data_IF_367539423095
#
_entry.id   IF_367539423095
#
_cell.length_a   1.000
_cell.length_b   1.000
_cell.length_c   1.000
_cell.angle_alpha   90.00
_cell.angle_beta   90.00
_cell.angle_gamma   90.00
#
_symmetry.space_group_name_H-M   'P 1'
#
loop_
_entity.id
_entity.type
_entity.pdbx_description
1 polymer ?
#
# COMPACT_ATOMS: atom_id res chain seq x y z
N UNK A 1 -8.77 -11.42 14.96
CA UNK A 1 -9.28 -9.71 15.00
C UNK A 1 -8.74 -8.98 16.91
N UNK A 2 -9.53 -9.20 17.66
CA UNK A 2 -9.55 -8.88 18.52
C UNK A 2 -8.02 -8.50 19.07
N UNK A 3 -7.03 -9.91 19.23
CA UNK A 3 -6.00 -9.35 19.34
C UNK A 3 -4.84 -9.21 18.62
N UNK A 4 -5.19 -8.44 17.54
CA UNK A 4 -3.89 -8.38 16.64
C UNK A 4 -3.11 -7.34 16.59
N UNK A 5 -2.13 -6.99 16.77
CA UNK A 5 -1.14 -5.77 16.90
C UNK A 5 -1.20 -5.28 15.66
N UNK A 6 -1.95 -4.29 15.75
CA UNK A 6 -1.68 -3.23 14.51
C UNK A 6 -0.17 -2.16 14.53
N UNK A 7 0.54 -2.09 15.24
CA UNK A 7 1.45 -1.70 15.55
C UNK A 7 2.79 -2.40 14.90
N UNK A 8 2.67 -3.55 14.85
CA UNK A 8 4.01 -4.34 14.03
C UNK A 8 4.12 -3.35 12.39
N UNK A 9 3.21 -3.20 11.54
CA UNK A 9 2.79 -2.49 10.45
C UNK A 9 3.47 -1.12 10.74
N UNK A 10 4.87 -0.73 10.36
CA UNK A 10 5.88 0.74 9.96
C UNK A 10 6.58 0.14 8.98
N UNK A 11 5.59 0.65 7.45
CA UNK A 11 6.13 1.08 6.48
C UNK A 11 7.30 1.65 5.91
N UNK A 12 6.67 3.31 6.77
CA UNK A 12 7.72 4.27 6.72
C UNK A 12 8.73 4.57 7.60
N UNK A 13 8.70 3.82 8.34
CA UNK A 13 10.32 3.78 9.82
C UNK A 13 9.41 3.93 11.00
N UNK A 14 10.26 3.94 12.35
CA UNK A 14 9.71 4.12 13.64
C UNK A 14 10.45 4.93 13.83
N UNK A 15 9.84 5.74 15.16
CA UNK A 15 10.81 6.75 15.66
C UNK A 15 11.29 8.71 15.10
N UNK A 16 11.78 9.13 15.54
CA UNK A 16 12.00 10.46 15.67
C UNK A 16 12.77 11.08 14.04
N UNK A 17 13.07 9.39 13.17
CA UNK A 17 13.62 9.32 12.13
C UNK A 17 12.74 9.06 10.79
N UNK A 18 11.77 9.10 11.15
CA UNK A 18 10.49 8.21 10.85
C UNK A 18 10.61 9.25 9.22
N UNK A 19 9.94 8.73 7.98
CA UNK A 19 9.12 9.27 6.92
C UNK A 19 8.11 10.83 6.98
N UNK A 20 8.74 11.95 6.94
CA UNK A 20 8.09 12.98 7.34
C UNK A 20 6.80 13.14 6.25
N UNK A 21 6.84 12.45 5.10
CA UNK A 21 6.25 12.06 4.18
C UNK A 21 5.27 11.39 4.25
N UNK A 22 4.99 10.63 5.40
CA UNK A 22 3.98 9.18 5.60
C UNK A 22 2.59 9.93 5.12
N UNK A 23 1.94 11.07 5.83
CA UNK A 23 0.75 11.34 5.47
C UNK A 23 0.57 11.55 3.82
N UNK A 24 1.70 12.11 3.10
CA UNK A 24 1.58 12.59 1.91
C UNK A 24 1.88 11.16 1.31
N UNK A 25 2.72 10.49 1.61
CA UNK A 25 2.41 8.92 0.73
C UNK A 25 1.14 8.04 1.08
N UNK A 26 0.79 8.04 2.15
CA UNK A 26 -0.78 7.87 2.40
C UNK A 26 -1.80 8.16 1.24
N UNK A 27 -1.67 9.48 0.98
CA UNK A 27 -3.02 10.10 0.13
C UNK A 27 -2.95 10.16 -0.99
N UNK A 28 -1.51 10.19 -1.56
CA UNK A 28 -1.14 9.53 -2.66
C UNK A 28 -1.50 8.59 -3.37
N UNK A 29 -0.80 7.44 -2.75
CA UNK A 29 -1.28 5.88 -2.65
C UNK A 29 -2.59 5.61 -3.04
N UNK A 30 -3.48 6.09 -1.98
CA UNK A 30 -4.79 6.28 -2.21
C UNK A 30 -5.89 6.90 -3.26
N UNK A 31 -4.98 8.12 -3.80
CA UNK A 31 -5.77 9.15 -4.59
C UNK A 31 -5.49 8.72 -6.15
N UNK A 32 -3.97 7.59 -5.83
CA UNK A 32 -3.35 6.91 -7.71
C UNK A 32 -4.43 5.41 -7.74
N UNK A 33 -4.24 4.72 -6.51
CA UNK A 33 -5.27 3.46 -6.39
C UNK A 33 -6.48 3.91 -7.03
N UNK A 34 -6.92 4.51 -6.28
CA UNK A 34 -8.91 5.35 -6.27
C UNK A 34 -9.03 5.87 -8.37
N UNK A 35 -7.69 6.27 -8.25
CA UNK A 35 -8.14 6.57 -10.06
C UNK A 35 -7.74 5.77 -11.19
N UNK A 36 -7.04 4.96 -10.86
CA UNK A 36 -6.52 3.35 -11.52
C UNK A 36 -7.84 2.81 -11.87
N UNK A 37 -8.41 2.45 -10.75
CA UNK A 37 -9.70 1.70 -10.76
C UNK A 37 -11.10 3.05 -11.01
N UNK A 38 -11.14 4.09 -11.33
CA UNK A 38 -12.01 4.56 -11.86
C UNK A 38 -12.04 4.63 -13.52
N UNK A 39 -10.51 5.21 -13.40
CA UNK A 39 -10.57 5.20 -15.16
C UNK A 39 -9.79 3.89 -15.72
N UNK A 40 -9.70 2.64 -15.80
CA UNK A 40 -9.11 1.50 -16.21
C UNK A 40 -9.89 0.49 -15.97
N UNK A 41 -10.17 -0.24 -17.18
CA UNK A 41 -11.22 -1.60 -16.79
C UNK A 41 -9.82 -3.16 -16.71
N UNK A 42 -9.14 -3.39 -15.27
CA UNK A 42 -7.99 -4.44 -15.62
C UNK A 42 -8.16 -5.56 -15.78
N UNK A 43 -7.47 -6.43 -16.30
CA UNK A 43 -7.56 -7.34 -16.59
C UNK A 43 -6.20 -8.35 -15.90
N UNK A 44 -6.32 -9.49 -14.70
CA UNK A 44 -5.22 -10.13 -14.65
C UNK A 44 -4.75 -10.91 -15.52
N UNK A 45 -3.38 -10.87 -15.85
CA UNK A 45 -2.92 -11.87 -17.24
C UNK A 45 -2.82 -13.20 -17.17
N UNK A 46 -3.29 -13.96 -17.80
CA UNK A 46 -3.42 -15.45 -17.28
C UNK A 46 -2.01 -16.46 -17.30
N UNK A 47 -0.39 -15.40 -17.25
CA UNK A 47 0.96 -15.87 -16.99
C UNK A 47 0.97 -15.76 -15.57
N UNK A 48 0.55 -14.73 -14.59
CA UNK A 48 0.89 -14.40 -13.46
C UNK A 48 1.04 -15.85 -12.73
N UNK A 49 2.17 -16.37 -12.96
CA UNK A 49 3.24 -16.80 -11.39
C UNK A 49 3.44 -16.42 -10.67
N UNK A 50 2.91 -16.46 -9.43
CA UNK A 50 3.20 -15.83 -7.92
C UNK A 50 4.41 -14.56 -7.92
N UNK A 51 4.21 -13.77 -7.43
CA UNK A 51 5.68 -12.65 -7.18
C UNK A 51 7.37 -13.26 -6.63
N UNK A 52 6.86 -14.70 -6.34
CA UNK A 52 7.59 -14.73 -4.51
C UNK A 52 8.71 -16.04 -5.58
N UNK A 53 8.89 -16.20 -6.63
CA UNK A 53 9.54 -17.72 -7.42
C UNK A 53 10.69 -16.71 -8.41
#
# INVERSE_FOLDING_TARGET
>A
FHFDDRQVLQPFSIGPRNCIGRNLAYSEARTSFALILYNFNMHLHPKIEYWDK
#
